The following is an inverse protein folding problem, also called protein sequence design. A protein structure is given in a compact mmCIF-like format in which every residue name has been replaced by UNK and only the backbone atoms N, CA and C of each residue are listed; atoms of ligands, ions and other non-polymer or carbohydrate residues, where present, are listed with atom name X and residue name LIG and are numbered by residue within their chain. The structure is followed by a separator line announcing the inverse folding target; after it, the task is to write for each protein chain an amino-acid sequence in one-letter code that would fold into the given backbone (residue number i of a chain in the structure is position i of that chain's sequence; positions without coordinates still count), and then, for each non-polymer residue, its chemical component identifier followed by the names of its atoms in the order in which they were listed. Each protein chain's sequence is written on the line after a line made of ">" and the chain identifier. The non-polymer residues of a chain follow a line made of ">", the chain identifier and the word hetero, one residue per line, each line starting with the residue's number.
data_IF_636204368431
#
_entry.id   IF_636204368431
#
_cell.length_a   1.000
_cell.length_b   1.000
_cell.length_c   1.000
_cell.angle_alpha   90.00
_cell.angle_beta   90.00
_cell.angle_gamma   90.00
#
_symmetry.space_group_name_H-M   'P 1'
#
loop_
_entity.id
_entity.type
_entity.pdbx_description
1 polymer ?
#
# COMPACT_ATOMS: atom_id res chain seq x y z
N UNK A 1 -11.75 4.08 -24.09
CA UNK A 1 -10.95 3.42 -23.96
C UNK A 1 -10.11 4.09 -22.65
N UNK A 2 -10.34 2.96 -21.51
CA UNK A 2 -9.22 3.70 -20.50
C UNK A 2 -7.64 3.15 -20.45
N UNK A 3 -6.52 4.22 -20.03
CA UNK A 3 -5.58 3.60 -19.87
C UNK A 3 -5.09 3.59 -18.35
N UNK A 4 -4.31 2.67 -18.20
CA UNK A 4 -3.58 2.21 -16.37
C UNK A 4 -2.24 2.27 -16.97
N UNK A 5 -1.38 3.62 -16.70
CA UNK A 5 0.33 3.36 -16.82
C UNK A 5 0.69 3.19 -14.87
N UNK A 6 -0.70 3.29 -14.18
CA UNK A 6 0.05 3.39 -12.39
C UNK A 6 -0.56 1.58 -12.24
N UNK A 7 0.50 1.27 -11.70
CA UNK A 7 0.56 -0.42 -11.06
C UNK A 7 -0.64 -0.22 -9.83
N UNK A 8 -0.39 0.24 -8.83
CA UNK A 8 -1.10 0.53 -7.89
C UNK A 8 -3.01 0.46 -7.89
N UNK A 9 -3.43 1.67 -8.97
CA UNK A 9 -4.28 2.14 -9.63
C UNK A 9 -5.38 0.85 -10.13
N UNK A 10 -3.88 -0.13 -11.20
CA UNK A 10 -4.32 -1.51 -11.54
C UNK A 10 -4.30 -2.20 -10.95
N UNK A 11 -3.20 -2.67 -10.22
CA UNK A 11 -4.09 -3.41 -8.65
C UNK A 11 -5.27 -3.30 -8.21
N UNK A 12 -5.80 -2.01 -8.11
CA UNK A 12 -7.12 -1.89 -7.27
C UNK A 12 -8.12 -2.37 -7.86
N UNK A 13 -8.33 -1.87 -9.42
CA UNK A 13 -9.35 -2.22 -10.28
C UNK A 13 -9.25 -3.96 -10.29
N UNK A 14 -7.54 -4.74 -10.53
CA UNK A 14 -8.15 -6.04 -10.79
C UNK A 14 -8.59 -6.84 -9.50
N UNK A 15 -8.14 -6.02 -8.31
CA UNK A 15 -9.07 -6.59 -6.91
C UNK A 15 -10.46 -6.36 -7.13
N UNK A 16 -10.62 -5.39 -7.41
CA UNK A 16 -12.61 -4.92 -7.40
C UNK A 16 -13.02 -5.92 -8.54
N UNK A 17 -12.30 -5.93 -9.56
CA UNK A 17 -12.80 -7.17 -10.56
C UNK A 17 -13.14 -9.06 -10.16
N UNK A 18 -12.12 -9.25 -9.34
CA UNK A 18 -12.26 -10.47 -9.44
C UNK A 18 -12.04 -11.12 -7.63
N UNK A 19 -11.58 -10.04 -6.97
CA UNK A 19 -11.61 -10.30 -5.67
C UNK A 19 -10.68 -11.90 -5.34
N UNK A 20 -10.01 -12.12 -6.49
CA UNK A 20 -9.15 -13.17 -6.17
C UNK A 20 -7.84 -13.04 -6.63
N UNK A 21 -6.69 -13.70 -6.16
CA UNK A 21 -4.91 -13.11 -6.91
C UNK A 21 -5.43 -13.74 -8.25
N UNK A 22 -4.87 -12.74 -9.64
CA UNK A 22 -5.14 -13.03 -11.14
C UNK A 22 -3.59 -13.11 -11.51
N UNK A 23 -3.58 -14.22 -12.44
CA UNK A 23 -2.05 -14.37 -13.08
C UNK A 23 -2.01 -13.39 -13.85
N UNK A 24 -0.52 -12.80 -14.59
CA UNK A 24 -0.79 -11.72 -15.64
C UNK A 24 -1.08 -11.70 -16.66
N UNK A 25 -1.33 -12.93 -16.93
CA UNK A 25 -2.45 -13.37 -17.97
C UNK A 25 -3.97 -13.00 -17.81
N UNK A 26 -4.77 -13.75 -16.46
CA UNK A 26 -5.70 -13.30 -16.48
C UNK A 26 -5.95 -12.01 -16.19
N UNK A 27 -5.21 -11.36 -15.92
CA UNK A 27 -5.31 -9.86 -15.50
C UNK A 27 -5.35 -8.86 -16.70
N UNK A 28 -4.84 -9.50 -17.80
CA UNK A 28 -4.15 -8.56 -19.20
C UNK A 28 -5.69 -8.95 -19.91
N UNK A 29 -6.51 -10.31 -19.73
CA UNK A 29 -7.26 -10.91 -20.22
C UNK A 29 -8.70 -10.00 -19.80
N UNK A 30 -8.91 -9.73 -18.62
CA UNK A 30 -10.08 -9.31 -17.74
C UNK A 30 -9.83 -7.68 -18.17
N UNK A 31 -8.81 -7.25 -18.47
CA UNK A 31 -8.57 -5.30 -18.53
C UNK A 31 -9.11 -5.23 -19.87
N UNK A 32 -8.88 -6.06 -21.08
CA UNK A 32 -8.88 -6.43 -22.33
C UNK A 32 -10.74 -6.12 -22.72
N UNK A 33 -11.24 -7.24 -21.56
CA UNK A 33 -12.79 -7.44 -21.61
C UNK A 33 -13.29 -6.28 -20.83
N UNK A 34 -13.06 -5.00 -20.19
CA UNK A 34 -13.14 -3.95 -19.94
C UNK A 34 -13.00 -3.04 -20.25
N UNK A 35 -12.25 -2.99 -21.87
CA UNK A 35 -11.73 -2.06 -22.65
C UNK A 35 -10.48 -0.78 -21.86
N UNK A 36 -9.55 -1.71 -21.01
CA UNK A 36 -8.16 -0.92 -20.27
C UNK A 36 -7.31 -1.50 -20.97
N UNK A 37 -6.66 -0.75 -21.30
CA UNK A 37 -5.23 -0.64 -21.84
C UNK A 37 -4.02 -0.47 -20.60
N UNK A 38 -3.04 -1.56 -20.34
CA UNK A 38 -2.00 -1.58 -19.05
C UNK A 38 -1.00 -1.99 -20.14
N UNK A 39 0.28 -1.46 -19.74
CA UNK A 39 1.57 -1.86 -20.03
C UNK A 39 2.03 -3.48 -19.56
N UNK A 40 2.66 -4.10 -20.22
CA UNK A 40 3.00 -5.68 -19.61
C UNK A 40 3.54 -5.59 -18.41
N UNK A 41 4.78 -4.82 -18.21
CA UNK A 41 5.38 -4.34 -16.64
C UNK A 41 4.77 -3.57 -15.97
N UNK A 42 3.56 -2.89 -15.92
CA UNK A 42 2.76 -2.91 -14.91
C UNK A 42 1.63 -3.91 -14.39
N UNK A 43 1.27 -4.50 -15.59
CA UNK A 43 0.41 -5.64 -15.24
C UNK A 43 1.29 -6.95 -13.92
N UNK A 44 2.58 -6.81 -14.65
CA UNK A 44 3.40 -7.93 -13.56
C UNK A 44 3.68 -7.01 -12.36
N UNK A 45 3.75 -5.63 -12.20
CA UNK A 45 4.04 -4.85 -10.88
C UNK A 45 2.76 -4.88 -10.44
N UNK A 46 1.77 -5.60 -10.90
CA UNK A 46 0.32 -4.94 -10.01
C UNK A 46 -0.10 -6.29 -9.72
N UNK A 47 -0.58 -7.33 -10.36
CA UNK A 47 -0.18 -8.90 -10.24
C UNK A 47 0.70 -9.40 -8.89
N UNK A 48 2.15 -9.45 -9.57
CA UNK A 48 3.09 -9.76 -8.18
C UNK A 48 3.23 -9.20 -7.14
N UNK A 49 2.75 -8.22 -6.94
CA UNK A 49 2.99 -6.69 -6.16
C UNK A 49 3.90 -5.55 -6.19
N UNK A 50 3.83 -4.88 -6.49
CA UNK A 50 4.73 -3.30 -6.48
C UNK A 50 4.89 -3.62 -5.10
N UNK A 51 6.15 -3.40 -4.76
CA UNK A 51 6.74 -2.95 -2.93
C UNK A 51 5.55 -1.97 -2.58
N UNK A 52 4.38 -2.84 -1.89
CA UNK A 52 3.35 -1.81 -0.93
C UNK A 52 3.51 -0.36 -1.12
N UNK A 53 3.02 0.35 -1.81
CA UNK A 53 3.25 2.18 -1.19
C UNK A 53 2.86 2.19 0.27
N UNK A 54 4.15 2.40 0.86
CA UNK A 54 3.45 2.22 2.74
C UNK A 54 2.58 3.03 2.70
N UNK A 55 1.02 3.15 2.61
CA UNK A 55 0.29 3.66 2.77
C UNK A 55 0.95 4.61 4.20
N UNK A 56 1.40 5.86 3.79
CA UNK A 56 1.81 6.30 5.17
C UNK A 56 1.06 6.63 6.01
N UNK A 57 1.20 5.33 6.86
CA UNK A 57 0.50 5.23 8.18
C UNK A 57 -0.11 6.72 8.26
N UNK A 58 -1.32 7.51 8.41
CA UNK A 58 -1.39 8.78 9.13
C UNK A 58 -1.03 8.69 10.55
N UNK A 59 0.33 8.82 10.84
CA UNK A 59 0.61 8.55 12.39
C UNK A 59 0.38 9.28 12.85
N UNK A 60 -1.33 9.59 13.06
CA UNK A 60 -1.95 9.70 14.28
C UNK A 60 -1.09 10.47 15.26
N UNK A 61 -0.47 11.33 15.59
CA UNK A 61 0.20 11.61 16.76
C UNK A 61 -0.01 11.42 18.37
N UNK A 62 0.12 10.32 18.07
CA UNK A 62 -0.04 10.00 19.57
C UNK A 62 0.81 10.75 20.21
N UNK A 63 0.03 11.44 21.22
CA UNK A 63 0.90 12.37 22.51
C UNK A 63 1.84 11.22 23.34
N UNK A 64 3.23 11.97 23.28
CA UNK A 64 4.38 10.80 23.89
C UNK A 64 3.65 10.55 24.87
N UNK A 65 2.57 10.50 26.06
CA UNK A 65 2.09 10.07 26.90
C UNK A 65 0.83 8.62 26.42
N UNK A 66 0.87 8.08 25.72
CA UNK A 66 0.10 7.30 25.43
C UNK A 66 0.79 6.06 24.53
N UNK A 67 2.50 6.38 24.67
CA UNK A 67 3.53 5.23 24.17
C UNK A 67 3.26 4.40 25.43
N UNK A 68 3.05 2.91 25.32
CA UNK A 68 3.49 2.09 26.61
C UNK A 68 4.91 1.97 27.13
N UNK A 69 5.28 3.30 27.36
CA UNK A 69 6.85 3.62 27.63
C UNK A 69 6.91 2.83 29.16
N UNK A 70 8.46 1.73 28.92
CA UNK A 70 8.90 1.11 29.94
C UNK A 70 9.85 2.41 30.62
N UNK A 71 9.79 1.62 32.66
CA UNK A 71 10.25 2.65 33.49
C UNK A 71 11.02 3.03 32.93
N UNK A 72 12.09 2.61 32.46
CA UNK A 72 13.19 2.77 32.24
C UNK A 72 13.52 4.19 31.22
N UNK A 73 12.39 4.43 29.92
CA UNK A 73 12.29 4.91 29.25
C UNK A 73 11.58 6.60 29.67
N UNK A 74 10.64 6.33 30.63
CA UNK A 74 10.12 7.21 31.69
C UNK A 74 11.04 7.91 32.26
N UNK A 75 12.00 7.50 33.24
CA UNK A 75 13.12 7.97 33.66
C UNK A 75 14.13 8.87 32.97
N UNK A 76 14.40 8.51 31.24
CA UNK A 76 15.19 8.99 30.66
C UNK A 76 14.65 9.88 30.70
N UNK A 77 13.14 10.49 30.03
CA UNK A 77 12.47 11.67 29.80
C UNK A 77 12.59 12.42 30.78
N UNK A 78 12.36 12.31 32.06
CA UNK A 78 12.26 13.10 33.18
C UNK A 78 13.70 13.77 33.61
N UNK A 79 14.82 13.11 33.37
CA UNK A 79 16.23 13.67 33.48
C UNK A 79 16.17 14.82 32.10
N UNK A 80 15.94 14.21 30.93
CA UNK A 80 16.02 15.24 29.77
C UNK A 80 14.98 16.75 30.01
N UNK A 81 13.62 16.55 31.22
CA UNK A 81 13.01 17.18 31.49
C UNK A 81 13.27 18.39 32.45
N UNK A 82 14.19 17.65 33.24
CA UNK A 82 15.11 18.64 34.38
C UNK A 82 16.30 19.21 34.07
N UNK A 83 17.04 18.77 33.11
CA UNK A 83 18.44 19.36 32.08
C UNK A 83 17.58 20.67 31.56
#
# INVERSE_FOLDING_TARGET
>A
MRRIDDPFVLRDCLERFSGEPLTPAQARLLLAARGIRARQKIIEEAVWGAPKRKRRAVVRRASLEELPLTPQERASLERWRRG
#
